data_IF_864692568685
#
_entry.id   IF_864692568685
#
_cell.length_a   1.000
_cell.length_b   1.000
_cell.length_c   1.000
_cell.angle_alpha   90.00
_cell.angle_beta   90.00
_cell.angle_gamma   90.00
#
_symmetry.space_group_name_H-M   'P 1'
#
loop_
_entity.id
_entity.type
_entity.pdbx_description
1 polymer ?
#
# COMPACT_ATOMS: atom_id res chain seq x y z
N UNK A 1 10.55 -16.19 -49.92
CA UNK A 1 9.76 -14.41 -49.58
C UNK A 1 9.01 -14.98 -47.95
N UNK A 2 8.84 -14.01 -47.02
CA UNK A 2 8.16 -14.25 -46.26
C UNK A 2 7.12 -13.28 -45.88
N UNK A 3 5.70 -13.65 -45.77
CA UNK A 3 4.66 -13.57 -45.63
C UNK A 3 4.40 -12.72 -44.30
N UNK A 4 4.51 -11.40 -44.58
CA UNK A 4 4.27 -10.13 -43.69
C UNK A 4 2.52 -10.35 -43.39
N UNK A 5 2.70 -10.85 -41.94
CA UNK A 5 1.28 -10.68 -41.15
C UNK A 5 0.87 -9.70 -40.93
N UNK A 6 -0.10 -8.67 -41.00
CA UNK A 6 -0.72 -7.61 -40.62
C UNK A 6 -0.94 -8.00 -39.42
N UNK A 7 -0.32 -7.32 -38.37
CA UNK A 7 -0.52 -7.22 -36.91
C UNK A 7 -1.56 -6.21 -36.85
N UNK A 8 -3.15 -6.45 -36.77
CA UNK A 8 -4.12 -5.51 -36.15
C UNK A 8 -3.64 -5.04 -35.37
N UNK A 9 -3.97 -3.51 -35.18
CA UNK A 9 -3.80 -2.66 -34.29
C UNK A 9 -4.54 -3.11 -33.35
N UNK A 10 -4.35 -3.04 -32.09
CA UNK A 10 -5.28 -3.22 -30.76
C UNK A 10 -5.97 -1.78 -30.53
N UNK A 11 -6.15 -1.23 -31.62
CA UNK A 11 -7.22 0.50 -31.61
C UNK A 11 -8.80 -0.11 -32.08
N UNK A 12 -9.02 -0.69 -30.38
CA UNK A 12 -10.84 -0.38 -30.33
C UNK A 12 -10.66 -1.86 -29.26
N UNK A 13 -9.65 -2.30 -28.51
CA UNK A 13 -10.38 -3.55 -28.02
C UNK A 13 -11.11 -2.66 -26.13
N UNK A 14 -12.02 -3.34 -26.40
CA UNK A 14 -12.61 -2.53 -25.25
C UNK A 14 -12.04 -2.88 -23.70
N UNK A 15 -11.92 -1.90 -23.31
CA UNK A 15 -10.70 -1.79 -21.86
C UNK A 15 -11.20 -2.96 -20.48
N UNK A 16 -10.73 -4.17 -20.61
CA UNK A 16 -11.67 -4.86 -19.56
C UNK A 16 -10.46 -4.55 -18.63
N UNK A 17 -11.43 -4.50 -17.45
CA UNK A 17 -11.25 -3.71 -16.25
C UNK A 17 -11.50 -5.53 -15.24
N UNK A 18 -9.98 -5.63 -14.55
CA UNK A 18 -10.29 -6.30 -13.53
C UNK A 18 -11.39 -6.53 -12.82
N UNK A 19 -11.58 -7.36 -12.25
CA UNK A 19 -12.43 -6.26 -10.90
C UNK A 19 -12.11 -6.28 -10.05
N UNK A 20 -12.37 -5.84 -8.83
CA UNK A 20 -11.64 -5.35 -7.55
C UNK A 20 -11.32 -6.58 -6.59
N UNK A 21 -12.25 -7.31 -7.17
CA UNK A 21 -12.04 -8.92 -5.86
C UNK A 21 -10.79 -9.85 -7.06
N UNK A 22 -10.97 -9.55 -8.40
CA UNK A 22 -9.82 -10.26 -8.91
C UNK A 22 -8.32 -9.88 -8.44
N UNK A 23 -8.43 -8.41 -7.84
CA UNK A 23 -7.43 -7.69 -7.97
C UNK A 23 -6.43 -8.02 -6.77
N UNK A 24 -7.72 -8.52 -5.64
CA UNK A 24 -7.34 -8.68 -4.22
C UNK A 24 -6.92 -10.52 -4.32
N UNK A 25 -7.63 -11.27 -5.14
CA UNK A 25 -7.25 -12.71 -5.46
C UNK A 25 -5.95 -12.40 -6.07
N UNK A 26 -5.38 -11.79 -6.93
CA UNK A 26 -4.10 -11.97 -7.10
C UNK A 26 -2.79 -11.41 -6.34
N UNK A 27 -3.02 -10.35 -5.65
CA UNK A 27 -2.43 -9.54 -4.56
C UNK A 27 -1.99 -10.94 -3.37
N UNK A 28 -3.54 -11.20 -3.20
CA UNK A 28 -3.44 -12.55 -2.12
C UNK A 28 -2.40 -13.45 -2.02
N UNK A 29 -3.00 -14.14 -3.62
CA UNK A 29 -2.16 -14.89 -4.20
C UNK A 29 -0.32 -14.62 -4.62
N UNK A 30 -0.11 -13.94 -4.35
CA UNK A 30 1.37 -13.26 -4.99
C UNK A 30 1.78 -13.23 -2.86
N UNK A 31 0.83 -12.79 -2.07
CA UNK A 31 1.38 -12.71 -0.67
C UNK A 31 2.00 -14.14 0.08
N UNK A 32 0.94 -15.07 -0.74
CA UNK A 32 1.05 -16.80 -0.32
C UNK A 32 2.33 -16.94 -0.81
N UNK A 33 2.55 -16.72 -2.22
CA UNK A 33 3.98 -17.02 -3.04
C UNK A 33 4.93 -16.65 -2.28
N UNK A 34 4.78 -15.22 -2.03
CA UNK A 34 6.15 -15.01 -1.10
C UNK A 34 6.31 -15.57 0.15
N UNK A 35 5.28 -15.68 1.07
CA UNK A 35 5.42 -16.97 2.24
C UNK A 35 6.10 -18.22 2.15
N UNK A 36 5.69 -18.94 1.15
CA UNK A 36 5.95 -20.23 0.85
C UNK A 36 7.85 -19.96 0.42
N UNK A 37 7.67 -18.84 -0.25
CA UNK A 37 9.42 -18.96 -0.92
C UNK A 37 10.27 -18.74 0.39
N UNK A 38 10.14 -17.82 1.39
CA UNK A 38 11.09 -17.47 2.74
C UNK A 38 10.48 -18.40 3.38
N UNK A 39 9.80 -19.03 3.61
CA UNK A 39 9.82 -20.69 4.65
C UNK A 39 10.63 -21.75 4.03
N UNK A 40 10.50 -21.61 2.61
CA UNK A 40 11.67 -23.05 1.47
C UNK A 40 12.70 -22.10 2.44
N UNK A 41 13.30 -21.21 1.58
CA UNK A 41 14.82 -20.61 2.22
C UNK A 41 15.31 -20.60 3.51
N UNK A 42 14.43 -20.71 4.53
CA UNK A 42 14.58 -21.07 6.04
C UNK A 42 14.75 -22.72 5.99
N UNK A 43 14.09 -23.55 5.61
CA UNK A 43 13.74 -24.97 5.14
C UNK A 43 15.03 -25.39 4.91
N UNK A 44 15.70 -24.84 3.44
CA UNK A 44 17.25 -24.92 3.18
C UNK A 44 18.44 -24.49 3.48
N UNK A 45 18.15 -24.15 5.21
CA UNK A 45 19.34 -23.57 5.77
C UNK A 45 20.04 -22.52 5.30
N UNK A 46 19.76 -21.68 4.38
CA UNK A 46 20.66 -20.28 4.05
C UNK A 46 20.77 -19.85 4.89
N UNK A 47 20.96 -19.65 6.41
CA UNK A 47 21.36 -18.85 7.35
C UNK A 47 22.78 -18.32 7.15
N UNK A 48 23.80 -17.12 7.32
CA UNK A 48 24.59 -16.67 6.94
C UNK A 48 24.91 -16.68 8.61
N UNK A 49 25.19 -18.14 8.84
CA UNK A 49 26.32 -18.18 10.18
C UNK A 49 27.25 -17.25 9.85
N UNK A 50 27.82 -16.26 10.83
CA UNK A 50 28.92 -15.58 11.36
C UNK A 50 29.32 -16.07 13.00
N UNK A 51 30.63 -16.84 12.58
CA UNK A 51 30.73 -17.75 13.99
C UNK A 51 32.01 -16.45 14.78
N UNK A 52 31.21 -16.19 16.10
CA UNK A 52 32.34 -15.58 16.52
C UNK A 52 33.32 -15.97 17.67
N UNK A 53 34.66 -16.37 17.72
CA UNK A 53 35.40 -17.71 18.43
C UNK A 53 35.82 -16.91 19.38
N UNK A 54 35.53 -17.44 20.67
CA UNK A 54 36.16 -16.91 21.93
C UNK A 54 37.23 -17.52 21.87
N UNK A 55 38.40 -16.61 22.17
CA UNK A 55 39.80 -17.05 22.44
C UNK A 55 40.46 -17.09 23.84
N UNK A 56 40.04 -18.46 24.17
CA UNK A 56 40.97 -18.44 25.98
C UNK A 56 41.92 -18.82 25.56
N UNK A 57 42.82 -17.90 25.66
CA UNK A 57 43.96 -18.37 26.03
C UNK A 57 44.67 -18.64 27.24
N UNK A 58 44.74 -19.91 26.89
CA UNK A 58 45.46 -20.07 28.97
C UNK A 58 46.82 -20.03 29.01
N UNK A 59 46.70 -18.38 29.37
CA UNK A 59 48.10 -18.16 30.14
C UNK A 59 48.70 -18.96 31.28
N UNK A 60 50.07 -19.07 31.61
CA UNK A 60 51.14 -19.59 32.30
C UNK A 60 51.08 -18.85 33.28
N UNK A 61 51.41 -19.14 34.55
CA UNK A 61 51.82 -18.15 35.96
C UNK A 61 50.92 -17.52 36.26
N UNK A 62 51.54 -16.58 37.23
CA UNK A 62 50.85 -15.87 38.03
C UNK A 62 49.74 -14.49 37.94
N UNK A 63 50.21 -14.85 36.22
CA UNK A 63 49.25 -13.37 35.53
C UNK A 63 47.97 -13.57 35.37
N UNK A 64 47.85 -15.29 35.39
CA UNK A 64 46.18 -15.54 35.76
C UNK A 64 45.33 -15.61 36.93
N UNK A 65 46.37 -15.17 38.13
CA UNK A 65 45.92 -14.93 39.65
C UNK A 65 45.30 -13.26 39.83
N UNK A 66 45.26 -12.66 38.89
CA UNK A 66 44.95 -11.42 39.55
C UNK A 66 43.31 -11.39 39.01
N UNK A 67 42.79 -11.19 39.69
CA UNK A 67 41.35 -10.87 39.95
C UNK A 67 41.17 -9.65 38.75
N UNK A 68 40.65 -10.20 37.71
CA UNK A 68 40.13 -8.76 36.71
C UNK A 68 38.96 -8.40 36.98
N UNK A 69 38.79 -7.72 38.20
CA UNK A 69 37.19 -7.10 38.58
C UNK A 69 36.94 -5.82 37.54
N UNK A 70 36.62 -6.18 36.06
CA UNK A 70 35.53 -5.75 35.39
C UNK A 70 34.45 -5.45 35.79
N UNK A 71 33.72 -4.29 36.09
CA UNK A 71 32.52 -4.08 36.74
C UNK A 71 31.70 -3.94 35.76
N UNK A 72 32.00 -4.22 34.58
CA UNK A 72 30.97 -4.23 32.76
C UNK A 72 30.81 -5.76 32.85
N UNK A 73 31.69 -6.65 33.79
CA UNK A 73 31.89 -8.29 33.14
C UNK A 73 30.07 -8.83 33.43
N UNK A 74 29.59 -9.44 33.34
CA UNK A 74 28.28 -9.91 33.52
C UNK A 74 28.85 -11.64 33.71
N UNK A 75 28.80 -11.96 34.64
CA UNK A 75 29.29 -13.52 35.02
C UNK A 75 27.78 -14.16 35.09
N UNK A 76 28.30 -15.10 33.68
CA UNK A 76 27.29 -15.09 33.21
C UNK A 76 27.07 -16.93 33.96
N UNK A 77 26.15 -16.80 35.14
CA UNK A 77 25.47 -18.13 36.19
C UNK A 77 24.49 -18.96 35.24
N UNK A 78 24.72 -20.17 35.44
CA UNK A 78 23.44 -21.35 34.49
C UNK A 78 22.15 -21.13 35.00
N UNK A 79 21.60 -20.09 34.88
CA UNK A 79 20.18 -20.85 35.50
C UNK A 79 19.51 -21.57 35.08
N UNK A 80 18.63 -22.25 35.95
CA UNK A 80 17.83 -23.41 36.01
C UNK A 80 16.55 -23.41 34.57
N UNK A 81 16.13 -24.29 33.80
CA UNK A 81 15.20 -23.66 32.98
C UNK A 81 13.84 -23.70 33.72
N UNK A 82 13.17 -23.82 34.56
CA UNK A 82 12.42 -23.50 35.70
C UNK A 82 12.13 -22.24 36.48
N UNK A 83 13.32 -21.64 36.24
CA UNK A 83 13.09 -19.90 36.99
C UNK A 83 13.43 -19.19 35.66
N UNK A 84 13.23 -19.17 34.50
CA UNK A 84 12.98 -18.06 33.50
C UNK A 84 11.71 -17.85 33.39
N UNK A 85 10.83 -16.85 33.94
CA UNK A 85 9.50 -16.25 33.64
C UNK A 85 9.86 -16.33 31.78
N UNK A 86 8.62 -16.80 31.46
CA UNK A 86 8.46 -16.85 30.37
C UNK A 86 7.14 -15.83 29.71
N UNK A 87 6.18 -15.17 30.90
CA UNK A 87 4.88 -14.04 30.92
C UNK A 87 5.53 -12.90 30.81
N UNK A 88 6.57 -12.57 30.69
CA UNK A 88 6.69 -11.19 30.39
C UNK A 88 6.36 -10.81 28.79
N UNK A 89 5.97 -9.73 28.65
CA UNK A 89 5.74 -9.19 27.26
C UNK A 89 7.51 -9.04 26.83
N UNK A 90 7.42 -10.36 25.84
CA UNK A 90 8.92 -10.47 24.77
C UNK A 90 9.23 -9.03 24.42
N UNK A 91 10.37 -8.58 24.98
CA UNK A 91 10.51 -7.35 24.13
C UNK A 91 11.60 -7.58 22.67
N UNK A 92 10.51 -7.64 21.66
CA UNK A 92 10.71 -7.73 20.58
C UNK A 92 11.86 -7.17 19.99
N UNK A 93 12.62 -8.05 19.32
CA UNK A 93 14.16 -7.32 18.97
C UNK A 93 14.54 -5.77 18.61
N UNK A 94 15.50 -5.25 18.76
CA UNK A 94 15.74 -4.21 18.51
C UNK A 94 15.48 -4.18 16.44
N UNK A 95 15.38 -5.00 15.50
CA UNK A 95 14.91 -5.38 14.79
C UNK A 95 13.73 -5.14 14.52
N UNK A 96 12.80 -6.21 14.89
CA UNK A 96 11.63 -5.74 14.91
C UNK A 96 10.54 -4.73 15.53
N UNK A 97 11.12 -4.16 16.23
CA UNK A 97 10.37 -2.63 16.92
C UNK A 97 10.49 -2.03 15.08
N UNK A 98 11.68 -1.33 14.43
CA UNK A 98 11.94 -0.87 13.33
C UNK A 98 10.65 -0.82 12.43
N UNK A 99 11.06 -2.67 12.49
CA UNK A 99 9.97 -2.91 11.19
C UNK A 99 8.57 -2.90 11.13
N UNK A 100 7.97 -3.07 12.37
CA UNK A 100 6.91 -2.40 13.29
C UNK A 100 6.57 -1.43 13.03
N UNK A 101 7.88 -0.21 13.14
CA UNK A 101 7.45 1.17 13.02
C UNK A 101 7.31 1.42 11.55
N UNK A 102 7.94 1.03 10.40
CA UNK A 102 8.51 1.02 9.59
C UNK A 102 6.88 0.77 8.92
N UNK A 103 6.65 -0.47 8.96
CA UNK A 103 4.71 -0.80 8.62
C UNK A 103 4.00 0.27 8.88
N UNK A 104 3.76 0.68 10.60
CA UNK A 104 2.95 1.23 10.51
C UNK A 104 2.82 2.79 10.04
N UNK A 105 4.57 3.23 10.10
CA UNK A 105 4.53 4.84 9.25
C UNK A 105 4.11 4.49 7.48
N UNK A 106 4.12 3.29 7.02
CA UNK A 106 3.33 2.90 5.33
C UNK A 106 1.83 3.28 5.86
N UNK A 107 1.57 2.34 6.93
CA UNK A 107 0.19 2.54 6.49
C UNK A 107 -0.57 3.70 7.22
N UNK A 108 0.05 4.97 8.09
CA UNK A 108 -0.01 5.80 8.22
C UNK A 108 -0.10 6.71 6.83
N UNK A 109 0.74 6.45 5.91
CA UNK A 109 0.98 7.38 5.04
C UNK A 109 -0.31 6.48 3.90
N UNK A 110 -0.48 6.10 3.53
CA UNK A 110 -1.60 4.84 2.84
C UNK A 110 -2.93 5.64 3.39
N UNK A 111 -3.06 5.79 4.91
CA UNK A 111 -4.48 6.05 5.29
C UNK A 111 -4.28 6.94 4.78
N UNK A 112 -3.87 7.97 5.64
CA UNK A 112 -3.60 9.91 5.18
C UNK A 112 -3.64 10.32 3.68
N UNK A 113 -2.95 8.95 3.00
CA UNK A 113 -3.55 9.66 1.37
C UNK A 113 -4.72 9.00 1.16
N UNK A 114 -5.21 8.22 1.10
CA UNK A 114 -6.81 7.17 1.18
C UNK A 114 -7.83 8.39 1.60
N UNK A 115 -7.43 9.07 3.02
CA UNK A 115 -8.37 10.10 4.00
C UNK A 115 -8.23 11.35 2.62
N UNK A 116 -7.21 11.44 1.65
CA UNK A 116 -7.41 12.57 0.75
C UNK A 116 -6.26 13.48 1.86
N UNK A 117 -5.51 13.26 2.78
CA UNK A 117 -4.55 14.21 3.60
C UNK A 117 -3.85 14.81 3.07
N UNK A 118 -3.48 13.74 2.12
CA UNK A 118 -1.87 14.43 0.99
C UNK A 118 -2.25 15.32 0.49
N UNK A 119 -1.20 16.02 0.12
CA UNK A 119 -1.16 17.30 -1.27
C UNK A 119 -1.80 16.35 -2.22
N UNK A 120 -0.97 15.51 -2.97
CA UNK A 120 -1.88 15.15 -4.24
C UNK A 120 -2.82 14.43 -4.14
N UNK A 121 -3.71 13.55 -3.01
CA UNK A 121 -5.17 13.15 -3.33
C UNK A 121 -6.16 14.43 -3.07
N UNK A 122 -5.62 15.55 -2.22
CA UNK A 122 -6.43 16.79 -2.07
C UNK A 122 -6.22 17.52 -3.43
N UNK A 123 -5.49 17.51 -4.50
CA UNK A 123 -5.41 17.91 -5.50
C UNK A 123 -6.32 17.01 -6.80
N UNK A 124 -6.27 16.00 -6.67
CA UNK A 124 -6.72 15.06 -6.99
C UNK A 124 -8.49 14.90 -7.15
N UNK A 125 -8.47 15.51 -5.47
CA UNK A 125 -10.21 15.73 -5.12
C UNK A 125 -10.60 16.81 -6.12
N UNK A 126 -9.78 18.24 -5.60
CA UNK A 126 -10.40 19.04 -5.98
C UNK A 126 -10.18 19.24 -7.72
N UNK A 127 -9.81 18.29 -8.35
CA UNK A 127 -9.67 18.05 -10.24
C UNK A 127 -11.22 17.49 -10.16
N UNK A 128 -11.52 16.57 -9.04
CA UNK A 128 -12.74 15.90 -9.48
C UNK A 128 -13.87 16.73 -9.05
N UNK A 129 -13.60 17.11 -8.28
CA UNK A 129 -14.54 18.51 -7.97
C UNK A 129 -15.19 19.80 -9.02
N UNK A 130 -13.73 20.37 -9.66
CA UNK A 130 -13.98 21.08 -10.99
C UNK A 130 -14.96 20.32 -12.39
N UNK A 131 -14.18 18.73 -11.97
CA UNK A 131 -14.98 18.05 -13.30
C UNK A 131 -16.58 18.40 -13.41
N UNK A 132 -16.94 17.71 -11.80
CA UNK A 132 -18.26 17.36 -11.39
C UNK A 132 -19.24 18.90 -10.97
N UNK A 133 -18.45 20.20 -11.03
CA UNK A 133 -18.96 21.60 -11.39
C UNK A 133 -18.98 22.04 -12.77
N UNK A 134 -18.31 21.59 -13.35
CA UNK A 134 -18.40 21.83 -15.08
C UNK A 134 -19.59 20.80 -15.70
N UNK A 135 -19.82 19.63 -15.24
CA UNK A 135 -20.30 18.83 -15.67
C UNK A 135 -22.22 19.21 -15.42
N UNK A 136 -22.18 19.67 -14.39
CA UNK A 136 -23.72 19.95 -13.51
C UNK A 136 -23.58 21.49 -14.04
N UNK A 137 -23.10 22.36 -14.69
CA UNK A 137 -22.81 23.29 -15.09
C UNK A 137 -23.56 22.91 -16.44
N UNK A 138 -22.98 21.96 -17.09
CA UNK A 138 -23.28 22.12 -18.59
C UNK A 138 -24.82 21.81 -18.69
N UNK A 139 -24.98 20.24 -17.31
CA UNK A 139 -26.30 19.80 -17.53
C UNK A 139 -27.37 21.08 -17.16
N UNK A 140 -27.11 22.09 -16.39
CA UNK A 140 -28.02 23.11 -15.76
C UNK A 140 -27.85 23.86 -17.39
N UNK A 141 -26.86 24.33 -18.26
CA UNK A 141 -27.15 25.63 -19.18
C UNK A 141 -28.05 24.54 -20.18
N UNK A 142 -27.59 23.08 -20.54
CA UNK A 142 -28.28 22.53 -21.50
C UNK A 142 -30.10 22.19 -21.12
N UNK A 143 -30.38 22.11 -19.78
CA UNK A 143 -31.75 22.13 -19.43
C UNK A 143 -32.32 23.52 -19.49
N UNK A 144 -31.75 24.34 -19.51
CA UNK A 144 -31.82 26.16 -19.57
C UNK A 144 -32.49 26.50 -21.08
N UNK A 145 -31.44 25.92 -21.75
CA UNK A 145 -31.56 26.37 -23.50
C UNK A 145 -32.28 25.24 -23.73
N UNK A 146 -32.78 24.18 -23.51
CA UNK A 146 -34.20 22.95 -23.60
C UNK A 146 -35.46 24.26 -23.11
N UNK A 147 -35.53 24.18 -21.96
CA UNK A 147 -36.75 24.86 -21.65
C UNK A 147 -36.82 27.01 -22.01
N UNK A 148 -35.73 27.10 -22.54
CA UNK A 148 -35.98 28.30 -23.45
C UNK A 148 -36.67 27.66 -24.63
N UNK A 149 -36.15 26.83 -25.29
CA UNK A 149 -36.21 26.33 -26.43
C UNK A 149 -38.04 26.13 -26.60
N UNK A 150 -38.30 25.34 -25.78
CA UNK A 150 -39.74 24.51 -25.38
C UNK A 150 -40.95 25.87 -25.01
N UNK A 151 -39.94 27.00 -24.60
CA UNK A 151 -41.32 27.71 -24.13
C UNK A 151 -41.24 28.73 -25.39
N UNK A 152 -39.66 29.01 -26.21
CA UNK A 152 -40.18 29.77 -27.63
C UNK A 152 -41.00 29.14 -28.65
N UNK A 153 -41.13 27.81 -28.73
CA UNK A 153 -41.87 26.74 -29.66
C UNK A 153 -43.60 26.78 -28.90
N UNK A 154 -43.85 26.83 -27.84
CA UNK A 154 -45.54 27.14 -26.93
C UNK A 154 -45.30 28.77 -27.35
N UNK A 155 -44.96 29.60 -26.94
CA UNK A 155 -45.39 30.77 -27.06
C UNK A 155 -45.28 31.04 -28.95
N UNK A 156 -44.82 30.42 -29.75
CA UNK A 156 -45.32 30.32 -31.22
C UNK A 156 -45.71 30.00 -31.42
N UNK A 157 -46.68 28.53 -31.16
CA UNK A 157 -47.61 27.97 -30.92
C UNK A 157 -49.03 28.73 -30.82
N UNK A 158 -48.75 29.59 -29.50
CA UNK A 158 -49.85 30.49 -28.68
C UNK A 158 -50.46 31.65 -30.01
N UNK A 159 -49.04 32.30 -30.34
CA UNK A 159 -49.34 33.07 -31.06
C UNK A 159 -49.58 32.55 -32.56
N UNK A 160 -49.88 31.40 -32.77
CA UNK A 160 -50.51 30.96 -34.33
C UNK A 160 -51.72 30.84 -33.89
N UNK A 161 -52.24 29.89 -33.11
CA UNK A 161 -53.70 29.57 -32.44
C UNK A 161 -54.24 30.63 -32.31
N UNK A 162 -54.07 31.92 -31.99
CA UNK A 162 -54.54 33.59 -31.75
C UNK A 162 -54.46 34.32 -32.60
N UNK A 163 -54.14 34.12 -33.77
CA UNK A 163 -54.25 34.60 -35.23
C UNK A 163 -54.90 33.67 -36.22
N UNK A 164 -55.06 32.57 -35.74
CA UNK A 164 -56.22 31.56 -36.17
C UNK A 164 -57.72 31.79 -35.84
N UNK A 165 -57.85 32.57 -34.74
CA UNK A 165 -58.85 32.72 -34.04
C UNK A 165 -59.98 34.34 -34.27
N UNK A 166 -59.30 34.99 -35.40
CA UNK A 166 -59.26 36.15 -35.55
C UNK A 166 -60.03 36.62 -36.90
#
# INVERSE_FOLDING_TARGET
>A
MPKGGRKGGHKGQARQYTSPEEIEAQLHAEKQKGKKRTKKKVEMGLQSEDEEGDYQQKCKGVEGLRDIENPNRVAQTTKKVTQLDLDGPTELSRREREEIEKQKAKERYMNMHLAGKSEQAKADLAQLAIIRKQREEAARKKEEERKAKDYATLSGKRMQSLFLYK
#
